data_IF_409955286872
#
_entry.id   IF_409955286872
#
_cell.length_a   1.000
_cell.length_b   1.000
_cell.length_c   1.000
_cell.angle_alpha   90.00
_cell.angle_beta   90.00
_cell.angle_gamma   90.00
#
_symmetry.space_group_name_H-M   'P 1'
#
loop_
_entity.id
_entity.type
_entity.pdbx_description
1 polymer ?
#
# COMPACT_ATOMS: atom_id res chain seq x y z
N UNK A 1 -19.94 52.62 -20.69
CA UNK A 1 -20.44 51.82 -20.77
C UNK A 1 -20.36 50.36 -20.90
N UNK A 2 -21.53 49.71 -19.58
CA UNK A 2 -21.31 48.48 -18.90
C UNK A 2 -20.53 48.34 -18.15
N UNK A 3 -20.08 47.97 -17.12
CA UNK A 3 -20.64 47.28 -15.92
C UNK A 3 -20.54 45.96 -16.36
N UNK A 4 -19.57 45.59 -14.96
CA UNK A 4 -19.54 44.18 -14.18
C UNK A 4 -20.40 43.22 -14.23
N UNK A 5 -20.15 41.96 -14.89
CA UNK A 5 -21.45 41.02 -14.75
C UNK A 5 -20.69 39.94 -14.17
N UNK A 6 -19.88 40.22 -12.74
CA UNK A 6 -19.76 38.53 -12.02
C UNK A 6 -21.18 37.84 -12.15
N UNK A 7 -20.97 36.74 -12.90
CA UNK A 7 -21.80 35.31 -12.55
C UNK A 7 -21.52 34.96 -11.70
N UNK A 8 -21.56 34.86 -10.72
CA UNK A 8 -21.10 33.71 -9.87
C UNK A 8 -22.21 32.63 -9.66
N UNK A 9 -22.04 31.84 -10.74
CA UNK A 9 -22.83 30.22 -10.85
C UNK A 9 -22.97 29.96 -9.39
N UNK A 10 -23.89 28.77 -9.19
CA UNK A 10 -23.71 28.10 -7.43
C UNK A 10 -22.80 27.29 -7.60
N UNK A 11 -21.68 27.47 -7.42
CA UNK A 11 -20.71 26.06 -7.64
C UNK A 11 -21.31 24.98 -7.44
N UNK A 12 -21.17 24.02 -8.02
CA UNK A 12 -21.27 22.68 -8.19
C UNK A 12 -20.46 21.71 -7.34
N UNK A 13 -20.49 22.19 -6.10
CA UNK A 13 -19.63 22.00 -4.73
C UNK A 13 -20.84 20.77 -4.89
N UNK A 14 -20.16 19.09 -4.87
CA UNK A 14 -20.73 18.07 -4.18
C UNK A 14 -21.55 18.40 -2.49
N UNK A 15 -22.63 18.15 -3.01
CA UNK A 15 -23.37 18.04 -1.25
C UNK A 15 -22.71 17.53 -0.22
N UNK A 16 -21.94 18.17 0.66
CA UNK A 16 -21.15 18.09 2.20
C UNK A 16 -21.95 16.80 2.91
N UNK A 17 -23.29 16.43 2.86
CA UNK A 17 -23.65 15.63 3.28
C UNK A 17 -22.87 14.14 2.85
N UNK A 18 -22.23 13.92 1.48
CA UNK A 18 -21.52 12.73 1.28
C UNK A 18 -20.74 12.20 1.62
N UNK A 19 -19.57 13.68 2.04
CA UNK A 19 -18.47 13.86 2.06
C UNK A 19 -18.52 13.19 3.41
N UNK A 20 -19.09 13.68 4.13
CA UNK A 20 -19.20 13.60 5.64
C UNK A 20 -20.35 12.48 6.17
N UNK A 21 -20.58 11.54 5.37
CA UNK A 21 -20.85 10.51 5.27
C UNK A 21 -20.29 9.26 4.90
N UNK A 22 -19.03 9.78 4.37
CA UNK A 22 -17.82 8.92 3.91
C UNK A 22 -16.68 8.88 4.95
N UNK A 23 -16.98 10.34 5.43
CA UNK A 23 -15.47 10.63 6.44
C UNK A 23 -15.89 9.60 7.97
N UNK A 24 -17.39 9.69 8.19
CA UNK A 24 -17.97 8.86 9.59
C UNK A 24 -18.02 7.11 8.86
N UNK A 25 -18.29 6.83 7.47
CA UNK A 25 -18.01 5.59 7.38
C UNK A 25 -16.92 5.08 7.34
N UNK A 26 -15.61 5.97 6.56
CA UNK A 26 -13.85 5.61 7.53
C UNK A 26 -13.32 5.67 8.62
N UNK A 27 -14.25 6.17 9.47
CA UNK A 27 -13.75 6.30 10.80
C UNK A 27 -13.99 5.25 11.61
N UNK A 28 -15.63 4.41 11.53
CA UNK A 28 -15.56 3.13 11.67
C UNK A 28 -14.54 2.19 11.06
N UNK A 29 -14.51 2.28 10.01
CA UNK A 29 -13.44 0.96 9.61
C UNK A 29 -12.42 0.69 10.12
N UNK A 30 -11.66 2.50 10.56
CA UNK A 30 -10.39 2.65 10.73
C UNK A 30 -10.09 1.93 12.67
N UNK A 31 -11.65 2.40 13.52
CA UNK A 31 -11.45 1.40 14.50
C UNK A 31 -11.35 -0.15 14.35
N UNK A 32 -12.30 -0.25 13.25
CA UNK A 32 -12.68 -1.57 12.97
C UNK A 32 -11.00 -2.06 12.31
N UNK A 33 -10.04 -1.44 11.83
CA UNK A 33 -8.50 -1.68 11.61
C UNK A 33 -8.56 -1.88 12.71
N UNK A 34 -8.11 -1.21 13.36
CA UNK A 34 -7.50 -0.84 15.00
C UNK A 34 -8.02 -1.90 15.62
N UNK A 35 -8.96 -2.78 15.70
CA UNK A 35 -9.50 -3.53 16.95
C UNK A 35 -8.98 -5.54 15.89
N UNK A 36 -8.82 -5.41 14.15
CA UNK A 36 -8.41 -6.34 14.16
C UNK A 36 -6.79 -6.16 14.09
N UNK A 37 -6.04 -5.50 14.17
CA UNK A 37 -4.71 -5.41 14.65
C UNK A 37 -4.52 -5.37 16.43
N UNK A 38 -5.37 -5.81 16.88
CA UNK A 38 -5.36 -6.18 18.38
C UNK A 38 -5.20 -8.01 18.36
N UNK A 39 -5.97 -8.38 17.21
CA UNK A 39 -5.85 -9.76 17.19
C UNK A 39 -4.64 -10.37 16.45
N UNK A 40 -3.76 -11.15 16.88
CA UNK A 40 -2.94 -12.18 16.14
C UNK A 40 -3.37 -13.32 15.27
N UNK A 41 -3.89 -12.68 14.11
CA UNK A 41 -4.30 -14.23 13.02
C UNK A 41 -3.08 -14.89 12.62
N UNK A 42 -1.84 -14.70 13.53
CA UNK A 42 -0.76 -14.67 12.46
C UNK A 42 -0.12 -15.24 11.38
N UNK A 43 -0.04 -15.85 10.69
CA UNK A 43 0.14 -15.41 8.97
C UNK A 43 -0.94 -14.73 8.13
N UNK A 44 -2.66 -15.21 8.36
CA UNK A 44 -3.19 -14.23 8.30
C UNK A 44 -3.12 -12.80 8.74
N UNK A 45 -2.59 -11.89 9.04
CA UNK A 45 -2.69 -10.84 9.55
C UNK A 45 -2.01 -9.55 8.87
N UNK A 46 -0.78 -10.07 7.76
CA UNK A 46 -0.52 -9.46 6.93
C UNK A 46 -1.36 -9.29 5.47
N UNK A 47 -2.19 -10.32 5.12
CA UNK A 47 -3.45 -10.61 4.24
C UNK A 47 -4.64 -9.83 4.79
N UNK A 48 -5.14 -10.20 5.77
CA UNK A 48 -6.36 -9.60 6.61
C UNK A 48 -5.93 -7.51 6.25
N UNK A 49 -4.74 -7.28 7.00
CA UNK A 49 -4.58 -5.67 7.04
C UNK A 49 -5.07 -5.09 5.77
N UNK A 50 -3.95 -6.01 4.59
CA UNK A 50 -3.78 -5.35 3.07
C UNK A 50 -5.33 -5.22 2.53
N UNK A 51 -6.04 -6.46 3.04
CA UNK A 51 -8.10 -6.08 2.69
C UNK A 51 -8.32 -5.09 3.16
N UNK A 52 -8.52 -4.55 4.63
CA UNK A 52 -9.00 -3.72 5.21
C UNK A 52 -8.36 -2.45 4.99
N UNK A 53 -7.52 -1.82 4.37
CA UNK A 53 -6.46 -0.90 3.88
C UNK A 53 -7.19 -0.49 2.30
N UNK A 54 -7.28 -1.92 1.95
CA UNK A 54 -7.80 -1.58 0.54
C UNK A 54 -9.47 -1.15 0.02
N UNK A 55 -9.92 -1.77 1.00
CA UNK A 55 -11.70 -1.33 1.44
C UNK A 55 -11.55 0.09 1.68
N UNK A 56 -10.64 0.63 2.77
CA UNK A 56 -10.58 2.18 2.96
C UNK A 56 -10.32 3.03 1.54
N UNK A 57 -9.17 2.47 1.41
CA UNK A 57 -8.40 3.20 -0.33
C UNK A 57 -9.62 3.36 -1.19
N UNK A 58 -10.66 1.93 -1.47
CA UNK A 58 -11.62 2.16 -2.40
C UNK A 58 -12.43 2.91 -1.85
N UNK A 59 -13.17 3.02 -1.18
CA UNK A 59 -14.17 4.36 -0.16
C UNK A 59 -13.67 5.80 -0.42
N UNK A 60 -11.77 5.72 0.04
CA UNK A 60 -11.57 6.88 -0.46
C UNK A 60 -11.91 7.49 -1.72
N UNK A 61 -11.37 6.67 -2.77
CA UNK A 61 -11.57 6.99 -4.27
C UNK A 61 -12.58 7.27 -4.96
N UNK A 62 -13.81 6.25 -4.48
CA UNK A 62 -14.94 6.17 -5.07
C UNK A 62 -15.84 7.98 -4.88
N UNK A 63 -15.41 8.31 -3.48
CA UNK A 63 -16.33 9.39 -3.03
C UNK A 63 -15.51 11.17 -2.64
N UNK A 64 -14.07 10.51 -2.08
CA UNK A 64 -12.76 11.65 -1.70
C UNK A 64 -12.79 12.58 -2.89
N UNK A 65 -12.24 11.37 -3.77
CA UNK A 65 -11.44 11.46 -5.28
C UNK A 65 -12.71 12.00 -6.06
N UNK A 66 -13.51 11.72 -5.91
CA UNK A 66 -15.20 12.37 -6.92
C UNK A 66 -15.03 10.94 -8.56
N UNK A 67 -14.31 10.07 -7.93
CA UNK A 67 -14.50 8.86 -9.38
C UNK A 67 -15.89 8.52 -9.45
N UNK A 68 -16.74 8.30 -8.55
CA UNK A 68 -17.98 8.51 -9.29
C UNK A 68 -18.73 9.16 -9.82
N UNK A 69 -18.18 10.21 -9.72
CA UNK A 69 -19.33 11.60 -10.61
C UNK A 69 -17.99 12.60 -11.62
N UNK A 70 -17.24 11.88 -11.48
CA UNK A 70 -15.62 12.30 -12.37
C UNK A 70 -15.88 11.48 -13.81
N UNK A 71 -14.61 12.15 -14.72
CA UNK A 71 -14.70 11.63 -15.85
C UNK A 71 -13.98 10.06 -15.60
N UNK A 72 -14.34 9.24 -16.95
CA UNK A 72 -13.89 7.52 -16.61
C UNK A 72 -12.74 7.66 -17.22
N UNK A 73 -11.57 8.50 -17.33
CA UNK A 73 -10.16 8.47 -17.37
C UNK A 73 -9.59 8.20 -16.09
N UNK A 74 -10.12 8.73 -15.66
CA UNK A 74 -9.17 9.11 -14.18
C UNK A 74 -9.67 7.78 -13.04
N UNK A 75 -11.32 6.82 -13.51
CA UNK A 75 -11.17 5.60 -13.25
C UNK A 75 -10.21 4.69 -13.94
N UNK A 76 -9.52 5.10 -15.22
CA UNK A 76 -8.80 4.17 -15.96
C UNK A 76 -7.54 3.94 -15.57
N UNK A 77 -7.21 5.45 -15.08
CA UNK A 77 -5.75 5.86 -14.51
C UNK A 77 -5.80 4.69 -13.50
N UNK A 78 -6.48 5.00 -12.24
CA UNK A 78 -6.24 4.47 -11.29
C UNK A 78 -6.60 2.74 -11.32
N UNK A 79 -7.14 2.52 -12.14
CA UNK A 79 -7.01 0.73 -12.09
C UNK A 79 -5.63 0.21 -12.69
N UNK A 80 -5.54 1.17 -13.69
CA UNK A 80 -4.15 0.76 -14.15
C UNK A 80 -2.77 0.99 -12.83
N UNK A 81 -3.02 2.20 -12.31
CA UNK A 81 -1.93 2.60 -10.92
C UNK A 81 -2.10 1.30 -10.02
N UNK A 82 -2.94 0.54 -9.92
CA UNK A 82 -3.51 -0.13 -9.18
C UNK A 82 -3.06 -1.87 -9.54
N UNK A 83 -3.39 -1.92 -10.69
CA UNK A 83 -2.85 -3.01 -11.64
C UNK A 83 -1.16 -3.35 -11.05
N UNK A 84 -0.36 -1.96 -11.84
CA UNK A 84 1.52 -2.30 -11.27
C UNK A 84 1.58 -1.90 -9.94
N UNK A 85 1.19 -1.24 -8.80
CA UNK A 85 0.92 -1.77 -7.38
C UNK A 85 0.72 -3.28 -6.86
N UNK A 86 -0.13 -4.06 -7.56
CA UNK A 86 -0.61 -5.31 -7.37
C UNK A 86 0.77 -6.35 -8.14
N UNK A 87 1.03 -5.85 -9.05
CA UNK A 87 2.03 -6.50 -9.78
C UNK A 87 3.46 -6.50 -9.10
N UNK A 88 3.56 -5.31 -8.69
CA UNK A 88 4.87 -4.93 -7.87
C UNK A 88 5.00 -5.36 -6.53
N UNK A 89 3.79 -5.29 -5.43
CA UNK A 89 3.50 -6.66 -4.32
C UNK A 89 4.10 -7.78 -4.70
N UNK A 90 3.79 -8.47 -5.46
CA UNK A 90 3.26 -10.00 -5.94
C UNK A 90 4.93 -10.03 -6.36
N UNK A 91 5.60 -9.34 -6.98
CA UNK A 91 7.22 -9.59 -7.20
C UNK A 91 8.23 -9.48 -6.05
N UNK A 92 7.75 -8.33 -5.18
CA UNK A 92 8.33 -8.00 -4.12
C UNK A 92 8.45 -8.98 -3.07
N UNK A 93 6.61 -9.55 -2.63
CA UNK A 93 6.96 -11.18 -2.17
C UNK A 93 7.29 -11.98 -2.61
N UNK A 94 7.62 -12.13 -3.58
CA UNK A 94 8.44 -13.63 -4.64
C UNK A 94 10.13 -13.23 -3.92
N UNK A 95 10.36 -12.10 -3.94
CA UNK A 95 11.79 -11.55 -3.83
C UNK A 95 12.10 -11.76 -2.33
N UNK A 96 11.31 -11.48 -1.53
CA UNK A 96 11.41 -11.35 -0.16
C UNK A 96 12.06 -13.10 0.27
N UNK A 97 11.07 -13.92 -0.45
CA UNK A 97 10.70 -15.27 0.11
C UNK A 97 12.43 -15.97 -0.60
N UNK A 98 13.51 -15.40 -1.16
CA UNK A 98 14.62 -16.01 -1.70
C UNK A 98 15.70 -15.48 -0.83
N UNK A 99 15.45 -14.07 -0.16
CA UNK A 99 16.51 -13.83 0.34
C UNK A 99 16.75 -14.23 1.71
N UNK A 100 16.40 -14.82 2.45
CA UNK A 100 16.23 -15.56 3.61
C UNK A 100 17.51 -16.52 3.38
N UNK A 101 17.28 -17.15 2.25
CA UNK A 101 18.20 -18.31 2.04
C UNK A 101 19.75 -18.06 2.15
N UNK A 102 19.88 -16.67 1.85
CA UNK A 102 21.57 -16.12 1.79
C UNK A 102 22.38 -15.56 3.09
N UNK A 103 21.23 -15.49 4.22
CA UNK A 103 22.02 -15.07 5.19
C UNK A 103 23.02 -16.20 5.74
N UNK A 104 23.86 -15.71 5.05
CA UNK A 104 25.37 -16.56 5.34
C UNK A 104 25.85 -16.04 6.89
N UNK A 105 25.01 -16.26 8.25
CA UNK A 105 25.46 -16.34 9.24
C UNK A 105 27.12 -16.58 9.43
N UNK A 106 27.96 -15.62 9.23
CA UNK A 106 29.38 -15.77 9.56
C UNK A 106 30.34 -16.30 10.81
N UNK A 107 29.61 -17.18 11.25
CA UNK A 107 30.13 -18.50 12.22
C UNK A 107 29.59 -19.91 11.42
N UNK A 108 29.86 -19.81 10.32
CA UNK A 108 29.63 -20.96 9.21
C UNK A 108 31.20 -21.28 9.49
N UNK A 109 31.58 -22.74 9.49
CA UNK A 109 32.83 -23.70 10.03
C UNK A 109 33.25 -23.48 8.82
N UNK A 110 32.97 -23.72 7.57
CA UNK A 110 32.86 -23.33 6.25
C UNK A 110 33.78 -22.24 6.10
N UNK A 111 33.68 -21.17 6.59
CA UNK A 111 34.74 -19.90 6.60
C UNK A 111 36.06 -19.79 7.04
N UNK A 112 36.18 -20.33 8.53
CA UNK A 112 37.00 -20.41 8.85
C UNK A 112 38.38 -21.60 8.71
N UNK A 113 37.50 -22.74 7.68
CA UNK A 113 38.48 -23.66 7.00
C UNK A 113 38.54 -23.33 5.86
N UNK A 114 37.82 -22.75 5.28
CA UNK A 114 38.45 -21.68 3.72
C UNK A 114 39.26 -20.86 3.77
N UNK A 115 39.50 -20.20 4.74
CA UNK A 115 41.10 -19.27 5.32
C UNK A 115 41.94 -19.57 6.29
N UNK A 116 41.74 -20.71 6.86
CA UNK A 116 42.93 -22.01 6.91
C UNK A 116 43.17 -22.28 5.59
N UNK A 117 42.47 -22.36 4.81
CA UNK A 117 42.83 -23.25 3.46
C UNK A 117 43.78 -22.32 2.31
N UNK A 118 43.85 -21.01 2.94
CA UNK A 118 44.11 -19.92 1.95
C UNK A 118 45.32 -19.44 2.52
N UNK A 119 45.51 -19.03 4.15
CA UNK A 119 46.54 -18.96 4.53
C UNK A 119 47.61 -19.69 3.99
N UNK A 120 48.59 -19.62 2.74
CA UNK A 120 49.65 -20.14 2.24
C UNK A 120 50.67 -21.13 2.84
N UNK A 121 50.88 -22.01 2.50
CA UNK A 121 52.24 -23.14 3.17
C UNK A 121 53.39 -21.88 3.50
N UNK A 122 53.31 -21.47 4.57
CA UNK A 122 55.04 -21.41 5.34
C UNK A 122 55.99 -22.58 4.95
N UNK A 123 56.51 -22.03 4.02
CA UNK A 123 57.73 -23.05 3.71
C UNK A 123 59.00 -22.65 4.80
N UNK A 124 58.95 -23.83 5.60
CA UNK A 124 60.15 -24.29 6.19
C UNK A 124 59.97 -25.32 7.23
#
# INVERSE_FOLDING_TARGET
>A
MSAHEEHHGPGHIISFKYTLGTFLALMVLTVVTVGVAQFDLGAMDMPVALLVAGVKATLVCLFFMHLRWDRPINTLVLIGSIFFVVLFLIITMFDTGQSVELKDDGDSPDVVTTLESQSLPVVD
#
